data_IF_424559670531
#
_entry.id   IF_424559670531
#
_cell.length_a   1.000
_cell.length_b   1.000
_cell.length_c   1.000
_cell.angle_alpha   90.00
_cell.angle_beta   90.00
_cell.angle_gamma   90.00
#
_symmetry.space_group_name_H-M   'P 1'
#
loop_
_entity.id
_entity.type
_entity.pdbx_description
1 polymer ?
#
# COMPACT_ATOMS: atom_id res chain seq x y z
N UNK A 1 -12.82 -19.06 9.41
CA UNK A 1 -13.14 -18.48 8.80
C UNK A 1 -12.18 -17.48 8.77
N UNK A 2 -11.67 -16.81 9.83
CA UNK A 2 -10.55 -15.72 10.07
C UNK A 2 -9.08 -16.14 9.99
N UNK A 3 -8.47 -17.78 10.02
CA UNK A 3 -7.77 -17.69 9.11
C UNK A 3 -7.39 -17.88 8.11
N UNK A 4 -8.41 -18.24 6.99
CA UNK A 4 -8.83 -17.83 5.79
C UNK A 4 -8.20 -16.40 5.49
N UNK A 5 -9.17 -15.74 5.79
CA UNK A 5 -8.79 -14.13 5.42
C UNK A 5 -7.43 -13.84 6.35
N UNK A 6 -7.08 -14.27 7.48
CA UNK A 6 -5.90 -13.73 7.76
C UNK A 6 -4.81 -14.10 6.46
N UNK A 7 -4.23 -15.20 6.42
CA UNK A 7 -3.43 -15.96 5.57
C UNK A 7 -3.79 -14.89 4.18
N UNK A 8 -4.81 -14.52 3.17
CA UNK A 8 -4.74 -14.29 2.24
C UNK A 8 -4.86 -12.39 2.56
N UNK A 9 -4.93 -12.03 3.04
CA UNK A 9 -4.22 -10.55 4.10
C UNK A 9 -2.17 -10.60 4.58
N UNK A 10 -1.88 -11.07 4.51
CA UNK A 10 -0.51 -11.68 4.39
C UNK A 10 -0.18 -12.08 3.29
N UNK A 11 -0.45 -12.89 2.04
CA UNK A 11 -0.07 -13.17 1.24
C UNK A 11 -0.39 -12.04 0.41
N UNK A 12 -1.82 -11.30 0.24
CA UNK A 12 -2.07 -9.95 -0.26
C UNK A 12 -0.78 -9.05 -0.02
N UNK A 13 -0.26 -8.86 1.53
CA UNK A 13 0.91 -8.27 1.38
C UNK A 13 2.36 -8.35 0.93
N UNK A 14 2.20 -9.24 0.57
CA UNK A 14 3.09 -9.82 0.09
C UNK A 14 3.65 -9.61 -0.82
N UNK A 15 2.22 -9.93 -2.15
CA UNK A 15 2.48 -9.97 -3.38
C UNK A 15 2.48 -8.52 -4.38
N UNK A 16 1.51 -7.61 -3.40
CA UNK A 16 1.29 -6.13 -3.64
C UNK A 16 2.50 -5.43 -4.30
N UNK A 17 3.70 -5.19 -2.74
CA UNK A 17 5.10 -5.13 -3.36
C UNK A 17 5.58 -5.15 -4.94
N UNK A 18 5.65 -6.50 -5.13
CA UNK A 18 5.99 -6.76 -6.30
C UNK A 18 5.26 -6.77 -7.36
N UNK A 19 4.17 -6.73 -7.50
CA UNK A 19 2.79 -6.20 -8.65
C UNK A 19 3.12 -4.45 -8.43
N UNK A 20 3.60 -4.01 -7.86
CA UNK A 20 3.69 -2.35 -8.18
C UNK A 20 5.10 -1.87 -9.07
N UNK A 21 6.09 -3.18 -8.25
CA UNK A 21 7.52 -3.10 -8.81
C UNK A 21 7.25 -3.21 -10.31
N UNK A 22 6.61 -3.99 -10.81
CA UNK A 22 6.61 -4.59 -12.14
C UNK A 22 5.92 -3.53 -12.70
N UNK A 23 5.11 -3.08 -12.25
CA UNK A 23 4.39 -1.84 -12.65
C UNK A 23 5.08 -0.28 -12.90
N UNK A 24 5.99 -0.55 -12.09
CA UNK A 24 6.77 1.16 -11.82
C UNK A 24 7.72 0.67 -13.04
N UNK A 25 8.69 0.12 -13.27
CA UNK A 25 9.68 -0.86 -13.91
C UNK A 25 8.95 -0.50 -15.33
N UNK A 26 7.71 -0.92 -15.84
CA UNK A 26 6.79 -1.03 -17.45
C UNK A 26 7.03 0.22 -17.37
N UNK A 27 6.47 1.19 -16.49
CA UNK A 27 6.41 2.88 -16.19
C UNK A 27 7.33 3.65 -16.56
N UNK A 28 8.36 3.27 -16.29
CA UNK A 28 9.99 3.69 -16.44
C UNK A 28 10.40 3.37 -17.78
N UNK A 29 10.29 1.98 -18.20
CA UNK A 29 11.03 1.52 -19.72
C UNK A 29 10.45 2.16 -20.36
N UNK A 30 8.89 2.46 -20.55
CA UNK A 30 8.26 2.95 -21.69
C UNK A 30 7.73 4.52 -21.75
N UNK A 31 7.89 5.00 -20.79
CA UNK A 31 7.81 6.62 -20.57
C UNK A 31 8.70 7.54 -21.51
N UNK A 32 8.28 8.11 -22.51
CA UNK A 32 9.07 9.34 -23.08
C UNK A 32 9.24 9.90 -22.47
N UNK A 33 9.22 10.51 -21.30
CA UNK A 33 9.42 11.53 -20.03
C UNK A 33 9.27 10.81 -18.88
N UNK A 34 10.49 10.88 -18.03
CA UNK A 34 10.23 10.73 -16.86
C UNK A 34 8.44 11.12 -15.83
N UNK A 35 8.24 10.41 -15.17
CA UNK A 35 6.83 10.26 -14.24
C UNK A 35 7.39 11.61 -13.32
N UNK A 36 6.32 12.11 -12.92
CA UNK A 36 6.78 13.53 -11.85
C UNK A 36 6.97 12.58 -10.55
N UNK A 37 8.36 13.45 -9.51
CA UNK A 37 8.84 12.82 -8.78
C UNK A 37 7.42 12.38 -7.47
N UNK A 38 6.56 13.23 -7.42
CA UNK A 38 5.49 13.11 -6.63
C UNK A 38 4.82 12.08 -6.68
N UNK A 39 4.38 11.22 -8.24
CA UNK A 39 3.87 10.36 -8.18
C UNK A 39 4.95 8.97 -7.84
N UNK A 40 6.03 9.30 -8.64
CA UNK A 40 7.18 7.72 -7.70
C UNK A 40 7.03 8.05 -5.96
N UNK A 41 7.49 8.84 -5.59
CA UNK A 41 6.89 8.88 -4.12
C UNK A 41 5.90 8.46 -3.71
N UNK A 42 4.79 9.07 -3.90
CA UNK A 42 3.48 8.86 -4.08
C UNK A 42 3.24 6.88 -3.94
N UNK A 43 3.49 6.54 -5.17
CA UNK A 43 3.75 5.08 -5.58
C UNK A 43 4.32 4.24 -4.05
N UNK A 44 5.93 4.74 -4.08
CA UNK A 44 6.09 4.28 -3.41
C UNK A 44 6.02 3.86 -1.70
N UNK A 45 5.42 4.87 -1.36
CA UNK A 45 4.89 5.33 0.28
C UNK A 45 3.70 4.07 0.01
N UNK A 46 3.21 3.95 -1.08
CA UNK A 46 1.54 2.63 -1.16
C UNK A 46 2.11 1.37 -1.09
N UNK A 47 3.97 1.42 -1.95
CA UNK A 47 3.85 -0.11 -1.71
C UNK A 47 4.20 -0.42 0.40
N UNK A 48 4.73 0.15 0.56
CA UNK A 48 5.48 0.40 2.14
C UNK A 48 3.84 0.30 3.55
N UNK A 49 3.60 1.24 2.89
CA UNK A 49 2.42 1.16 4.07
C UNK A 49 0.64 0.64 3.75
N UNK A 50 0.44 0.45 2.22
CA UNK A 50 -1.15 -1.24 2.18
C UNK A 50 -0.35 -2.52 2.71
N UNK A 51 1.08 -2.99 2.14
CA UNK A 51 1.41 -4.03 2.33
C UNK A 51 1.58 -4.62 4.11
N UNK A 52 2.40 -3.24 4.86
CA UNK A 52 2.26 -3.20 6.19
C UNK A 52 1.08 -3.40 7.26
N UNK A 53 -0.07 -2.29 6.51
CA UNK A 53 -0.71 -2.68 7.19
C UNK A 53 -2.15 -3.98 7.00
N UNK A 54 -1.82 -4.21 5.68
CA UNK A 54 -2.60 -6.11 5.84
C UNK A 54 -2.07 -6.75 6.22
N UNK A 55 -0.50 -7.21 6.22
CA UNK A 55 -0.21 -7.83 7.17
C UNK A 55 -0.32 -7.86 8.80
N UNK A 56 0.00 -6.74 9.35
CA UNK A 56 -0.61 -6.63 10.60
C UNK A 56 -2.29 -7.05 10.75
N UNK A 57 -2.77 -6.47 10.15
CA UNK A 57 -4.21 -6.68 9.72
C UNK A 57 -4.45 -8.34 10.15
N UNK A 58 -3.71 -8.68 9.04
CA UNK A 58 -4.03 -10.44 9.35
C UNK A 58 -3.28 -10.84 10.29
N UNK A 59 -1.67 -10.91 11.10
CA UNK A 59 -1.43 -11.15 12.23
C UNK A 59 -2.22 -10.71 13.20
N UNK A 60 -3.01 -10.05 13.45
CA UNK A 60 -3.96 -9.16 14.73
C UNK A 60 -4.85 -10.28 14.24
N UNK A 61 -5.20 -11.08 12.93
CA UNK A 61 -6.36 -11.70 12.98
C UNK A 61 -6.50 -13.64 13.67
N UNK A 62 -5.14 -13.55 13.21
CA UNK A 62 -4.45 -14.84 13.82
C UNK A 62 -3.98 -15.08 15.53
N UNK A 63 -3.35 -13.59 16.24
CA UNK A 63 -3.54 -13.44 17.45
C UNK A 63 -4.51 -12.27 17.90
N UNK A 64 -5.45 -12.27 18.26
CA UNK A 64 -6.63 -11.33 18.56
C UNK A 64 -6.35 -10.13 19.98
N UNK A 65 -5.20 -11.03 20.76
CA UNK A 65 -4.62 -10.13 22.01
C UNK A 65 -3.95 -9.13 21.25
N UNK A 66 -3.20 -8.69 19.94
CA UNK A 66 -2.59 -7.91 19.23
C UNK A 66 -3.87 -6.27 19.11
N UNK A 67 -4.87 -6.85 19.64
CA UNK A 67 -5.76 -5.23 19.58
C UNK A 67 -5.69 -5.29 20.55
N UNK A 68 -5.41 -5.72 21.85
CA UNK A 68 -5.73 -5.10 23.43
C UNK A 68 -4.56 -3.92 23.31
N UNK A 69 -3.22 -3.88 22.80
CA UNK A 69 -2.14 -3.19 22.31
C UNK A 69 -2.42 -2.02 21.75
N UNK A 70 -2.18 -0.73 22.50
CA UNK A 70 -2.57 0.56 22.25
C UNK A 70 -1.35 0.95 21.13
N UNK A 71 -0.18 0.76 20.91
CA UNK A 71 0.56 0.84 20.10
C UNK A 71 0.62 0.09 18.80
N UNK A 72 0.24 -0.66 19.51
CA UNK A 72 -0.31 -2.32 17.94
C UNK A 72 -1.69 -1.38 17.12
N UNK A 73 -2.62 -1.02 17.53
CA UNK A 73 -3.65 -0.59 16.76
C UNK A 73 -3.35 0.79 16.12
N UNK A 74 -2.42 2.13 17.01
CA UNK A 74 -2.06 2.94 16.13
C UNK A 74 -1.17 2.83 15.70
N UNK A 75 -0.40 1.55 14.59
CA UNK A 75 0.39 0.98 13.61
C UNK A 75 -0.15 0.32 12.65
N UNK A 76 -1.08 -0.15 12.64
CA UNK A 76 -2.30 -0.72 11.93
C UNK A 76 -3.09 0.34 11.18
N UNK A 77 -3.76 1.55 12.84
CA UNK A 77 -4.59 2.59 11.93
C UNK A 77 -3.53 3.45 10.89
N UNK A 78 -2.28 4.18 11.33
CA UNK A 78 -1.42 5.03 11.11
C UNK A 78 -1.17 3.92 9.52
N UNK A 79 -1.00 2.96 8.89
CA UNK A 79 -0.79 2.18 8.23
C UNK A 79 -1.59 2.35 7.13
N UNK A 80 -2.93 1.82 7.29
CA UNK A 80 -4.15 2.12 6.85
C UNK A 80 -4.44 3.54 6.02
N UNK A 81 -4.26 4.77 6.88
CA UNK A 81 -4.82 6.05 6.60
C UNK A 81 -3.45 6.51 6.12
N UNK A 82 -2.21 5.96 6.01
CA UNK A 82 -1.27 6.28 4.89
C UNK A 82 -1.71 5.79 3.82
N UNK A 83 -1.87 4.51 3.47
CA UNK A 83 -2.35 4.17 2.38
C UNK A 83 -3.40 4.70 1.43
N UNK A 84 -4.61 4.84 2.27
CA UNK A 84 -5.31 5.55 1.74
C UNK A 84 -5.11 6.92 1.20
N UNK A 85 -4.41 7.55 2.06
CA UNK A 85 -3.88 8.94 1.48
C UNK A 85 -3.14 8.50 0.39
N UNK A 86 -2.16 8.12 0.33
CA UNK A 86 -1.58 7.65 -0.99
C UNK A 86 -2.59 7.70 -2.09
N UNK A 87 -3.54 6.56 -2.22
CA UNK A 87 -4.54 6.35 -2.99
C UNK A 87 -5.48 7.63 -3.71
N UNK A 88 -5.67 8.55 -2.36
CA UNK A 88 -6.26 9.54 -2.79
C UNK A 88 -5.65 10.65 -3.77
N UNK A 89 -4.22 11.16 -3.49
CA UNK A 89 -3.01 11.76 -3.88
C UNK A 89 -3.10 11.11 -5.23
N UNK A 90 -2.67 9.74 -5.32
CA UNK A 90 -2.77 9.16 -6.49
C UNK A 90 -3.97 9.86 -7.52
N UNK A 91 -5.30 9.42 -7.38
CA UNK A 91 -6.46 9.37 -7.80
C UNK A 91 -6.57 11.16 -8.34
N UNK A 92 -6.44 12.05 -7.50
CA UNK A 92 -6.35 13.59 -7.43
C UNK A 92 -4.86 13.76 -8.64
N UNK A 93 -3.82 13.37 -8.92
CA UNK A 93 -2.78 13.52 -9.91
C UNK A 93 -3.51 12.91 -10.86
N UNK A 94 -4.50 11.77 -11.04
CA UNK A 94 -4.64 11.39 -12.61
C UNK A 94 -5.93 12.51 -13.04
N UNK A 95 -6.69 12.57 -12.25
CA UNK A 95 -7.76 13.49 -12.33
C UNK A 95 -7.18 15.09 -13.08
N UNK A 96 -6.61 15.74 -12.17
CA UNK A 96 -5.94 16.63 -12.33
C UNK A 96 -4.86 16.97 -13.78
N UNK A 97 -4.93 15.75 -14.36
CA UNK A 97 -3.63 15.78 -16.01
C UNK A 97 -2.16 16.09 -15.39
N UNK A 98 -1.60 16.36 -14.20
CA UNK A 98 -0.78 16.30 -13.88
C UNK A 98 0.11 14.97 -14.16
N UNK A 99 0.73 15.34 -15.28
CA UNK A 99 1.75 13.78 -15.55
C UNK A 99 1.78 12.52 -15.36
N UNK A 100 0.38 12.11 -15.82
CA UNK A 100 0.40 10.77 -16.16
C UNK A 100 0.88 10.33 -17.58
N UNK A 101 1.82 11.53 -17.95
CA UNK A 101 2.72 11.55 -19.61
C UNK A 101 4.29 11.74 -19.52
#
# INVERSE_FOLDING_TARGET
MSTLLAIALILFGLAYPLAVLVRLNRTLTRASRPPATLYLVTQLLLTGALPVGAILTGAALLLPRLWANGPFVALVTAAWVMAAGCIVLLWLLRVRGRDIR
#
